data_IF_900120146288
#
_entry.id   IF_900120146288
#
_cell.length_a   1.000
_cell.length_b   1.000
_cell.length_c   1.000
_cell.angle_alpha   90.00
_cell.angle_beta   90.00
_cell.angle_gamma   90.00
#
_symmetry.space_group_name_H-M   'P 1'
#
loop_
_entity.id
_entity.type
_entity.pdbx_description
1 polymer ?
#
# COMPACT_ATOMS: atom_id res chain seq x y z
N UNK A 1 10.45 -2.23 21.09
CA UNK A 1 10.43 -1.73 19.17
C UNK A 1 10.05 -0.39 19.77
N UNK A 2 9.57 -0.19 20.80
CA UNK A 2 9.33 1.72 21.00
C UNK A 2 10.70 2.11 21.22
N UNK A 3 11.45 2.06 22.04
CA UNK A 3 12.79 2.69 22.81
C UNK A 3 13.11 2.81 21.60
N UNK A 4 13.44 1.92 20.53
CA UNK A 4 14.47 1.79 19.01
C UNK A 4 13.65 3.23 18.47
N UNK A 5 12.99 3.11 18.28
CA UNK A 5 11.67 3.89 16.97
C UNK A 5 12.13 5.33 17.48
N UNK A 6 11.48 5.75 19.09
CA UNK A 6 11.69 6.72 19.96
C UNK A 6 13.16 7.49 19.95
N UNK A 7 14.30 6.36 19.96
CA UNK A 7 15.66 6.99 19.80
C UNK A 7 16.21 7.45 18.43
N UNK A 8 15.57 6.81 17.47
CA UNK A 8 16.23 6.86 15.84
C UNK A 8 15.53 7.35 14.94
N UNK A 9 14.26 7.65 15.29
CA UNK A 9 13.26 8.15 14.25
C UNK A 9 13.22 6.92 12.95
N UNK A 10 13.24 6.05 13.25
CA UNK A 10 13.24 5.13 12.12
C UNK A 10 13.41 3.68 12.52
N UNK A 11 12.52 2.67 12.10
CA UNK A 11 12.25 1.10 12.39
C UNK A 11 13.23 0.56 12.50
N UNK A 12 13.86 -0.28 13.10
CA UNK A 12 15.19 -0.92 13.13
C UNK A 12 15.05 -2.13 12.00
N UNK A 13 16.35 -2.23 11.21
CA UNK A 13 16.16 -3.51 10.50
C UNK A 13 15.81 -5.10 10.82
N UNK A 14 15.52 -5.23 12.14
CA UNK A 14 15.47 -6.54 12.86
C UNK A 14 15.15 -6.04 14.29
N UNK A 15 14.49 -7.04 14.76
CA UNK A 15 14.23 -6.90 16.22
C UNK A 15 14.82 -8.46 16.83
N UNK A 16 15.97 -8.14 17.74
CA UNK A 16 16.03 -9.75 18.76
C UNK A 16 15.10 -9.86 19.61
N UNK A 17 14.43 -11.31 19.27
CA UNK A 17 13.92 -12.15 19.82
C UNK A 17 14.51 -13.39 20.90
N UNK A 18 14.09 -13.68 22.03
CA UNK A 18 14.53 -15.66 22.47
C UNK A 18 14.74 -16.35 20.91
N UNK A 19 14.05 -16.41 19.94
CA UNK A 19 14.37 -17.21 18.77
C UNK A 19 15.32 -16.85 17.77
N UNK A 20 15.94 -15.92 18.06
CA UNK A 20 16.57 -15.16 17.04
C UNK A 20 15.91 -13.60 16.55
N UNK A 21 17.39 -13.34 15.42
CA UNK A 21 16.62 -11.89 14.82
C UNK A 21 15.62 -12.13 13.62
N UNK A 22 14.66 -11.14 13.93
CA UNK A 22 13.71 -11.06 13.28
C UNK A 22 13.60 -9.92 12.37
N UNK A 23 13.61 -10.16 11.16
CA UNK A 23 13.62 -8.49 10.23
C UNK A 23 12.12 -8.37 10.04
N UNK A 24 12.21 -6.90 10.34
CA UNK A 24 10.89 -5.84 10.01
C UNK A 24 9.60 -6.43 9.18
N UNK A 25 9.70 -7.45 8.64
CA UNK A 25 8.75 -7.66 7.53
C UNK A 25 8.15 -8.24 8.11
N UNK A 26 9.19 -9.27 8.55
CA UNK A 26 8.59 -10.94 9.26
C UNK A 26 7.54 -10.02 10.49
N UNK A 27 7.83 -9.21 11.33
CA UNK A 27 7.26 -8.89 12.60
C UNK A 27 6.07 -8.22 12.23
N UNK A 28 5.77 -7.30 10.87
CA UNK A 28 4.66 -7.03 10.42
C UNK A 28 3.40 -8.38 9.84
N UNK A 29 4.16 -8.56 9.41
CA UNK A 29 3.36 -10.14 8.93
C UNK A 29 2.81 -10.94 10.12
N UNK A 30 3.59 -11.01 11.36
CA UNK A 30 3.55 -11.09 12.40
C UNK A 30 2.47 -11.03 13.10
N UNK A 31 2.30 -9.40 12.85
CA UNK A 31 1.03 -8.56 13.69
C UNK A 31 -0.36 -8.81 12.59
N UNK A 32 0.11 -8.83 11.57
CA UNK A 32 -0.99 -9.26 10.97
C UNK A 32 -2.18 -10.29 10.71
N UNK A 33 -0.98 -11.34 11.14
CA UNK A 33 -1.11 -13.08 11.70
C UNK A 33 -2.94 -12.73 12.82
N UNK A 34 -1.84 -11.83 13.65
CA UNK A 34 -2.57 -11.82 15.44
C UNK A 34 -3.81 -11.05 14.70
N UNK A 35 -3.63 -9.95 14.10
CA UNK A 35 -5.28 -9.23 13.93
C UNK A 35 -6.06 -9.46 12.76
N UNK A 36 -5.76 -10.68 12.02
CA UNK A 36 -6.58 -11.22 11.35
C UNK A 36 -7.65 -12.47 12.38
N UNK A 37 -6.43 -12.82 13.31
CA UNK A 37 -7.25 -13.84 14.11
C UNK A 37 -8.03 -13.35 14.97
N UNK A 38 -7.65 -12.40 15.52
CA UNK A 38 -8.25 -11.39 16.58
C UNK A 38 -9.51 -11.00 16.04
N UNK A 39 -9.74 -10.40 14.69
CA UNK A 39 -11.28 -10.18 14.24
C UNK A 39 -11.96 -11.15 14.05
N UNK A 40 -11.86 -12.64 13.91
CA UNK A 40 -12.51 -13.78 13.31
C UNK A 40 -12.86 -14.06 14.90
N UNK A 41 -11.98 -14.56 15.96
CA UNK A 41 -12.26 -15.07 17.14
C UNK A 41 -12.20 -14.28 18.32
N UNK A 42 -12.62 -13.06 18.26
CA UNK A 42 -12.58 -12.06 18.87
C UNK A 42 -11.87 -11.96 20.27
N UNK A 43 -10.87 -13.01 19.96
CA UNK A 43 -9.65 -13.37 20.84
C UNK A 43 -8.17 -13.61 20.56
N UNK A 44 -7.43 -13.35 21.26
CA UNK A 44 -5.85 -13.28 20.90
C UNK A 44 -5.27 -14.71 20.59
N UNK A 45 -4.98 -14.89 20.02
CA UNK A 45 -4.14 -16.09 19.28
C UNK A 45 -2.64 -16.18 20.66
N UNK A 46 -2.68 -17.57 21.11
CA UNK A 46 -2.36 -18.20 22.25
C UNK A 46 -0.48 -17.88 21.86
N UNK A 47 -0.53 -18.46 19.93
CA UNK A 47 0.93 -18.33 19.50
C UNK A 47 0.39 -18.32 17.94
N UNK A 48 1.60 -17.69 17.43
CA UNK A 48 1.41 -17.15 16.38
C UNK A 48 3.02 -17.61 15.54
N UNK A 49 3.07 -18.48 14.75
CA UNK A 49 3.90 -19.04 13.81
C UNK A 49 4.56 -18.41 12.48
N UNK A 50 5.87 -17.76 12.36
CA UNK A 50 6.29 -17.28 11.50
C UNK A 50 7.07 -17.60 10.78
N UNK A 51 7.59 -18.30 9.77
CA UNK A 51 8.95 -18.88 9.20
C UNK A 51 10.27 -18.38 9.40
N UNK A 52 11.05 -19.44 10.23
CA UNK A 52 12.58 -18.93 9.96
C UNK A 52 13.46 -18.28 8.85
N UNK A 53 13.53 -17.17 8.67
CA UNK A 53 14.37 -16.43 7.75
C UNK A 53 15.82 -17.66 7.32
N UNK A 54 16.16 -18.48 6.99
CA UNK A 54 17.63 -18.62 6.25
C UNK A 54 17.65 -18.12 5.07
N UNK A 55 19.31 -18.23 4.27
CA UNK A 55 19.21 -17.25 3.25
C UNK A 55 18.62 -17.51 2.06
N UNK A 56 18.01 -16.71 1.63
CA UNK A 56 17.07 -16.60 0.23
C UNK A 56 18.21 -16.32 -0.03
N UNK A 57 18.51 -17.91 -0.97
CA UNK A 57 18.35 -18.06 -2.48
C UNK A 57 17.36 -17.86 -3.02
N UNK A 58 17.50 -17.15 -4.41
CA UNK A 58 15.94 -16.61 -4.74
C UNK A 58 14.98 -17.38 -5.18
N UNK A 59 14.14 -17.63 -3.73
CA UNK A 59 12.65 -18.00 -4.06
C UNK A 59 12.65 -19.36 -4.20
N UNK A 60 11.89 -20.44 -3.38
CA UNK A 60 10.89 -21.20 -3.13
C UNK A 60 9.45 -20.38 -2.62
N UNK A 61 8.96 -20.37 -3.62
CA UNK A 61 7.30 -20.33 -3.15
C UNK A 61 6.40 -19.73 -1.93
N UNK A 62 6.11 -19.37 -0.88
CA UNK A 62 5.47 -19.37 0.26
C UNK A 62 4.18 -20.30 -0.39
N UNK A 63 3.90 -21.71 0.42
CA UNK A 63 2.91 -22.45 0.45
C UNK A 63 2.00 -21.53 1.43
N UNK A 64 0.60 -21.69 0.50
CA UNK A 64 -0.70 -20.46 0.83
C UNK A 64 -1.01 -21.80 2.25
N UNK A 65 -1.37 -20.39 3.45
CA UNK A 65 -2.57 -20.90 4.10
C UNK A 65 -4.12 -21.09 3.50
N UNK A 66 -5.07 -22.25 3.85
CA UNK A 66 -5.54 -22.74 2.48
C UNK A 66 -7.23 -21.81 2.16
N UNK A 67 -6.58 -20.39 1.38
CA UNK A 67 -7.63 -19.80 0.73
C UNK A 67 -6.89 -18.53 0.20
N UNK A 68 -6.27 -18.32 -0.66
CA UNK A 68 -5.56 -17.27 -1.80
C UNK A 68 -5.41 -17.69 -3.15
N UNK A 69 -6.63 -17.62 -3.77
CA UNK A 69 -6.90 -17.62 -5.28
C UNK A 69 -6.29 -16.30 -5.78
N UNK A 70 -5.19 -15.60 -5.82
CA UNK A 70 -4.37 -14.52 -6.46
C UNK A 70 -2.85 -15.22 -6.73
N UNK A 71 -2.82 -15.02 -8.17
CA UNK A 71 -1.30 -14.69 -8.59
C UNK A 71 -0.29 -13.87 -8.54
N UNK A 72 1.32 -14.27 -8.13
CA UNK A 72 1.97 -13.06 -8.56
C UNK A 72 2.94 -13.14 -10.10
N UNK A 73 2.79 -12.11 -10.68
CA UNK A 73 3.64 -12.03 -11.97
C UNK A 73 4.55 -11.28 -12.20
N UNK A 74 5.69 -11.03 -12.58
CA UNK A 74 7.04 -10.68 -12.37
C UNK A 74 6.68 -9.69 -13.61
N UNK A 75 6.81 -8.60 -13.52
CA UNK A 75 6.54 -7.36 -14.73
C UNK A 75 7.72 -7.11 -15.24
N UNK A 76 9.35 -6.95 -14.15
CA UNK A 76 10.38 -6.46 -14.43
C UNK A 76 11.13 -6.04 -13.36
N UNK A 77 12.40 -5.94 -14.19
CA UNK A 77 13.52 -5.82 -12.56
C UNK A 77 14.82 -5.08 -13.57
N UNK A 78 15.25 -4.37 -12.54
CA UNK A 78 16.84 -4.01 -13.02
C UNK A 78 18.23 -3.97 -12.08
N UNK A 79 18.31 -3.21 -12.24
CA UNK A 79 19.92 -2.58 -10.77
C UNK A 79 19.20 -2.60 -9.54
N UNK A 80 18.63 -1.79 -9.59
CA UNK A 80 17.39 -0.61 -8.22
C UNK A 80 16.80 -1.48 -7.97
N UNK A 81 16.10 -2.62 -8.42
CA UNK A 81 15.18 -3.62 -7.82
C UNK A 81 13.85 -3.89 -8.85
N UNK A 82 12.84 -4.28 -8.54
CA UNK A 82 11.77 -4.70 -9.41
C UNK A 82 10.44 -4.90 -9.45
N UNK A 83 9.56 -5.09 -10.27
CA UNK A 83 7.96 -4.69 -10.05
C UNK A 83 6.87 -5.78 -10.49
N UNK A 84 6.71 -6.50 -9.59
CA UNK A 84 5.19 -7.69 -9.45
C UNK A 84 4.38 -6.94 -9.33
N UNK A 85 3.08 -8.17 -10.19
CA UNK A 85 1.70 -7.55 -10.21
C UNK A 85 0.88 -8.67 -9.17
N UNK A 86 0.28 -8.49 -7.83
CA UNK A 86 -0.79 -9.70 -7.47
C UNK A 86 -2.10 -9.49 -7.71
N UNK A 87 -2.56 -10.64 -7.54
CA UNK A 87 -4.37 -10.69 -7.94
C UNK A 87 -4.38 -11.78 -8.47
N UNK A 88 -5.63 -11.78 -9.49
CA UNK A 88 -6.92 -10.89 -8.69
C UNK A 88 -7.14 -11.14 -7.21
N UNK A 89 -7.46 -9.63 -6.52
CA UNK A 89 -8.34 -10.25 -5.26
C UNK A 89 -9.78 -9.18 -5.21
N UNK A 90 -10.63 -10.52 -4.99
CA UNK A 90 -11.84 -9.75 -5.71
C UNK A 90 -12.40 -11.12 -6.35
N UNK A 91 -13.86 -10.89 -6.44
CA UNK A 91 -14.88 -11.51 -7.41
C UNK A 91 -15.58 -10.73 -8.39
N UNK A 92 -15.76 -9.25 -7.86
CA UNK A 92 -16.15 -8.33 -8.84
C UNK A 92 -15.62 -8.84 -10.82
N UNK A 93 -16.27 -7.09 -11.10
CA UNK A 93 -15.67 -7.13 -12.51
C UNK A 93 -15.21 -6.10 -12.91
N UNK A 94 -15.70 -4.54 -11.92
CA UNK A 94 -14.58 -3.44 -12.09
C UNK A 94 -13.26 -3.73 -11.63
N UNK A 95 -12.61 -3.40 -12.53
CA UNK A 95 -10.79 -3.45 -12.28
C UNK A 95 -10.45 -2.20 -11.82
N UNK A 96 -9.23 -2.49 -10.51
CA UNK A 96 -8.50 -1.48 -9.94
C UNK A 96 -7.37 -1.88 -9.53
N UNK A 97 -6.54 -0.93 -9.91
CA UNK A 97 -5.14 -1.43 -10.04
C UNK A 97 -4.81 -0.33 -8.29
N UNK A 98 -3.90 -0.98 -7.53
CA UNK A 98 -3.14 -0.06 -6.42
C UNK A 98 -2.32 -0.56 -6.73
N UNK A 99 -1.25 0.84 -6.62
CA UNK A 99 -0.03 1.06 -6.74
C UNK A 99 0.68 1.45 -5.28
N UNK A 100 1.75 0.31 -5.31
CA UNK A 100 2.42 0.68 -3.57
C UNK A 100 4.06 0.03 -3.98
N UNK A 101 4.92 0.87 -3.26
CA UNK A 101 6.17 0.74 -2.68
C UNK A 101 7.24 1.47 -3.68
N UNK A 102 6.42 2.74 -4.31
CA UNK A 102 7.31 3.73 -5.11
C UNK A 102 8.05 4.25 -4.20
N UNK A 103 8.01 4.89 -2.77
CA UNK A 103 8.52 5.28 -2.60
C UNK A 103 8.70 4.35 -1.24
N UNK A 104 10.56 3.80 -0.79
CA UNK A 104 10.44 2.45 0.01
C UNK A 104 10.58 3.09 1.89
N UNK A 105 10.55 4.24 1.77
CA UNK A 105 10.19 4.84 3.30
C UNK A 105 8.72 4.90 3.84
N UNK A 106 7.75 4.54 2.42
CA UNK A 106 6.35 4.81 2.69
C UNK A 106 5.76 3.28 2.98
N UNK A 107 6.55 2.28 3.50
CA UNK A 107 6.38 1.02 3.44
C UNK A 107 5.38 0.69 4.31
N UNK A 108 4.82 1.58 5.44
CA UNK A 108 3.59 1.08 6.31
C UNK A 108 2.43 1.43 5.50
N UNK A 109 2.35 2.15 4.65
CA UNK A 109 1.27 2.68 4.04
C UNK A 109 0.82 1.51 3.42
N UNK A 110 1.97 1.11 2.30
CA UNK A 110 2.12 -0.25 1.42
C UNK A 110 1.54 -1.24 1.93
N UNK A 111 2.40 -1.72 3.29
CA UNK A 111 1.52 -2.72 3.79
C UNK A 111 0.21 -2.82 4.59
N UNK A 112 -0.15 -2.00 5.37
CA UNK A 112 -1.61 -1.66 5.61
C UNK A 112 -2.17 -1.82 4.20
N UNK A 113 -2.42 -1.34 3.25
CA UNK A 113 -3.33 -1.40 1.89
C UNK A 113 -3.09 -2.78 1.48
N UNK A 114 -2.08 -3.38 1.40
CA UNK A 114 -1.77 -4.92 0.61
C UNK A 114 -2.61 -5.64 1.89
N UNK A 115 -2.71 -5.63 3.19
CA UNK A 115 -2.96 -6.72 4.39
C UNK A 115 -4.49 -6.23 3.79
N UNK A 116 -4.99 -5.27 3.74
CA UNK A 116 -6.39 -4.79 3.69
C UNK A 116 -7.23 -5.50 2.86
N UNK A 117 -6.50 -5.50 1.15
CA UNK A 117 -7.19 -6.22 0.04
C UNK A 117 -6.81 -7.74 0.80
N UNK A 118 -5.73 -7.95 0.69
CA UNK A 118 -6.17 -9.77 0.78
C UNK A 118 -7.23 -10.11 2.23
N UNK A 119 -7.22 -9.33 3.46
CA UNK A 119 -8.31 -9.29 4.37
C UNK A 119 -9.42 -9.42 3.67
N UNK A 120 -10.06 -8.90 3.05
CA UNK A 120 -10.86 -8.09 2.76
C UNK A 120 -11.42 -8.88 0.87
N UNK A 121 -10.45 -9.49 0.29
CA UNK A 121 -10.42 -10.19 -0.84
C UNK A 121 -11.73 -10.96 -0.88
N UNK A 122 -12.11 -12.10 -0.38
CA UNK A 122 -13.73 -12.28 -0.31
C UNK A 122 -15.04 -11.76 0.14
N UNK A 123 -15.01 -10.44 0.41
CA UNK A 123 -15.90 -9.43 0.36
C UNK A 123 -15.95 -8.22 -0.53
N UNK A 124 -14.93 -8.53 -1.80
CA UNK A 124 -14.85 -7.31 -2.73
C UNK A 124 -15.65 -7.78 -4.30
N UNK A 125 -16.84 -8.04 -3.82
CA UNK A 125 -17.92 -8.41 -5.18
C UNK A 125 -18.30 -7.49 -6.40
N UNK A 126 -18.05 -6.09 -5.52
CA UNK A 126 -18.04 -4.66 -7.48
C UNK A 126 -16.88 -4.63 -7.66
N UNK A 127 -15.64 -4.95 -6.91
CA UNK A 127 -14.51 -5.18 -8.08
C UNK A 127 -13.34 -6.03 -7.94
N UNK A 128 -12.56 -6.06 -8.45
CA UNK A 128 -11.22 -6.93 -8.44
C UNK A 128 -10.07 -6.29 -8.50
N UNK A 129 -9.22 -6.52 -7.25
CA UNK A 129 -7.87 -5.15 -7.35
C UNK A 129 -6.56 -5.91 -7.86
N UNK A 130 -5.79 -5.35 -8.90
CA UNK A 130 -4.91 -6.01 -9.24
C UNK A 130 -3.76 -4.85 -8.02
N UNK A 131 -2.99 -5.66 -7.52
CA UNK A 131 -1.59 -4.90 -6.56
C UNK A 131 -0.59 -5.02 -7.53
N UNK A 132 -0.06 -3.76 -8.22
CA UNK A 132 1.15 -3.64 -9.17
C UNK A 132 2.55 -2.88 -7.47
N UNK A 133 3.34 -4.05 -7.02
CA UNK A 133 4.48 -3.93 -5.86
C UNK A 133 5.52 -3.63 -6.67
N UNK A 134 6.56 -2.41 -6.07
CA UNK A 134 7.38 -1.83 -6.93
C UNK A 134 8.43 -2.39 -5.08
N UNK A 135 9.49 -2.75 -5.87
CA UNK A 135 10.35 -2.99 -4.81
C UNK A 135 11.40 -2.33 -5.17
N UNK A 136 12.72 -1.24 -4.29
CA UNK A 136 13.47 -0.93 -4.44
C UNK A 136 14.89 -2.09 -3.95
N UNK A 137 15.56 -2.26 -4.46
CA UNK A 137 16.93 -3.15 -3.47
C UNK A 137 17.69 -2.50 -2.19
N UNK A 138 17.87 -1.00 -2.38
CA UNK A 138 18.51 -0.30 -1.43
C UNK A 138 17.72 1.08 -1.29
N UNK A 139 17.17 0.40 0.47
CA UNK A 139 16.23 1.84 0.65
C UNK A 139 16.68 2.60 1.35
N UNK A 140 18.19 2.78 1.95
CA UNK A 140 18.73 3.36 2.76
C UNK A 140 18.77 5.13 2.59
N UNK A 141 19.09 5.14 1.18
CA UNK A 141 19.13 6.56 0.89
C UNK A 141 17.92 7.35 0.21
N UNK A 142 17.25 8.52 1.17
CA UNK A 142 15.74 8.73 0.72
C UNK A 142 15.56 9.21 -0.72
N UNK A 143 16.33 10.22 -0.89
CA UNK A 143 16.68 10.68 -2.54
C UNK A 143 16.87 9.89 -3.70
N UNK A 144 17.77 9.03 -3.63
CA UNK A 144 17.93 7.64 -4.21
C UNK A 144 16.95 6.87 -4.80
N UNK A 145 16.62 6.14 -3.37
CA UNK A 145 15.17 5.18 -3.58
C UNK A 145 14.37 5.36 -3.85
N UNK A 146 13.97 6.62 -3.63
CA UNK A 146 13.20 7.60 -4.11
C UNK A 146 12.85 7.65 -5.16
N UNK A 147 13.78 8.22 -6.30
CA UNK A 147 14.00 8.12 -7.58
C UNK A 147 13.41 6.55 -8.37
N UNK A 148 14.50 5.78 -7.92
CA UNK A 148 14.77 4.54 -8.38
C UNK A 148 13.09 4.06 -8.26
N UNK A 149 12.62 4.04 -7.22
CA UNK A 149 11.06 3.56 -6.90
C UNK A 149 10.16 4.27 -8.22
N UNK A 150 10.42 5.52 -8.26
CA UNK A 150 9.50 6.40 -9.52
C UNK A 150 10.27 5.66 -10.69
N UNK A 151 10.96 5.38 -11.13
CA UNK A 151 11.87 4.91 -12.28
C UNK A 151 11.16 3.85 -12.44
N UNK A 152 11.57 2.47 -11.21
CA UNK A 152 10.79 1.18 -11.93
C UNK A 152 9.36 1.48 -12.10
N UNK A 153 8.83 2.46 -11.06
CA UNK A 153 7.35 2.57 -11.37
C UNK A 153 6.89 2.22 -13.10
N UNK A 154 7.32 3.87 -13.42
CA UNK A 154 6.85 4.44 -14.65
C UNK A 154 7.50 3.50 -15.63
N UNK A 155 8.74 2.49 -15.63
CA UNK A 155 8.80 1.64 -16.32
C UNK A 155 8.21 0.28 -16.71
N UNK A 156 7.94 0.21 -15.43
CA UNK A 156 6.99 -1.51 -15.69
C UNK A 156 5.29 -1.08 -15.04
N UNK A 157 5.25 -0.14 -14.20
CA UNK A 157 3.64 0.09 -13.70
C UNK A 157 2.87 0.28 -14.69
N UNK A 158 3.35 1.90 -14.90
CA UNK A 158 2.78 2.30 -15.89
C UNK A 158 2.27 2.05 -17.34
N UNK A 159 2.84 1.08 -18.05
CA UNK A 159 2.66 0.44 -18.89
C UNK A 159 1.65 -0.32 -18.78
N UNK A 160 1.48 -1.31 -17.83
CA UNK A 160 0.68 -2.29 -17.48
C UNK A 160 -0.45 -2.12 -17.00
N UNK A 161 -0.83 -1.04 -16.49
CA UNK A 161 -2.33 -0.43 -16.08
C UNK A 161 -2.46 -0.11 -17.84
N UNK A 162 -3.73 -0.44 -18.12
CA UNK A 162 -4.62 -0.29 -19.69
C UNK A 162 -6.03 -0.13 -19.21
N UNK A 163 -6.97 0.86 -20.16
CA UNK A 163 -8.01 1.04 -20.22
C UNK A 163 -9.45 -0.02 -19.29
N UNK A 164 -8.73 -0.87 -19.06
CA UNK A 164 -9.56 -2.25 -18.59
C UNK A 164 -9.50 -1.87 -17.29
N UNK A 165 -8.64 -0.82 -16.49
CA UNK A 165 -8.72 -0.59 -15.44
C UNK A 165 -9.98 0.65 -14.93
N UNK A 166 -10.78 0.71 -14.12
CA UNK A 166 -11.65 1.97 -13.72
C UNK A 166 -11.28 2.79 -12.85
N UNK A 167 -10.13 2.48 -12.09
CA UNK A 167 -9.41 3.17 -11.24
C UNK A 167 -7.90 3.00 -10.71
N UNK A 168 -7.56 3.73 -10.45
CA UNK A 168 -5.87 3.49 -10.20
C UNK A 168 -5.26 4.40 -8.57
N UNK A 169 -5.70 3.61 -7.95
CA UNK A 169 -5.11 4.21 -6.61
C UNK A 169 -3.81 3.83 -6.31
N UNK A 170 -2.60 5.29 -5.92
CA UNK A 170 -1.54 5.26 -5.96
C UNK A 170 -1.03 5.59 -4.48
N UNK A 171 -1.09 4.81 -3.62
CA UNK A 171 -0.70 4.90 -2.62
C UNK A 171 0.60 5.31 -1.83
N UNK A 172 1.09 6.33 -1.11
CA UNK A 172 1.38 7.45 -0.17
C UNK A 172 2.00 7.47 1.25
N UNK A 173 2.82 8.32 2.09
CA UNK A 173 2.48 8.52 3.32
C UNK A 173 3.61 9.87 3.28
N UNK A 174 2.29 11.07 4.03
CA UNK A 174 3.54 11.80 4.10
C UNK A 174 3.72 12.49 5.88
N UNK A 175 4.50 13.39 6.08
CA UNK A 175 5.42 13.79 7.20
C UNK A 175 4.64 14.57 8.22
N UNK A 176 3.11 15.45 7.24
CA UNK A 176 2.65 16.07 8.19
C UNK A 176 2.95 17.53 8.15
N UNK A 177 3.28 18.06 6.71
CA UNK A 177 4.15 19.70 6.18
C UNK A 177 3.31 20.29 5.23
N UNK A 178 1.57 19.26 5.40
CA UNK A 178 0.75 19.90 4.49
C UNK A 178 -0.36 21.02 5.28
N UNK A 179 -1.16 22.74 5.21
CA UNK A 179 -1.52 23.02 5.64
C UNK A 179 -2.59 23.43 4.71
N UNK A 180 -3.78 23.71 5.15
CA UNK A 180 -4.79 24.68 4.60
C UNK A 180 -5.51 25.41 5.74
N UNK A 181 -5.34 26.74 5.42
CA UNK A 181 -6.27 27.47 6.47
C UNK A 181 -5.45 27.40 8.25
N UNK A 182 -4.56 26.70 8.54
CA UNK A 182 -3.94 26.16 9.79
C UNK A 182 -4.27 24.99 10.32
N UNK A 183 -5.31 23.96 9.61
CA UNK A 183 -5.48 22.73 9.75
C UNK A 183 -4.66 21.78 9.30
N UNK A 184 -3.96 21.07 9.59
CA UNK A 184 -2.65 19.85 9.03
C UNK A 184 -3.83 19.45 8.40
N UNK A 185 -3.03 19.02 6.90
CA UNK A 185 -3.27 18.04 5.96
C UNK A 185 -3.00 16.50 6.27
N UNK A 186 -3.53 15.80 6.75
CA UNK A 186 -3.13 14.62 7.94
C UNK A 186 -3.41 13.28 6.50
N UNK A 187 -4.60 12.79 6.78
CA UNK A 187 -4.77 11.80 5.47
C UNK A 187 -5.66 12.87 4.68
N UNK A 188 -5.64 12.36 3.24
CA UNK A 188 -5.90 12.92 2.18
C UNK A 188 -5.92 12.29 1.29
N UNK A 189 -6.71 12.81 -0.29
CA UNK A 189 -7.39 12.02 -1.38
C UNK A 189 -6.84 13.15 -2.33
N UNK A 190 -6.56 12.85 -3.42
CA UNK A 190 -6.58 14.10 -4.50
C UNK A 190 -6.74 12.81 -6.42
N UNK A 191 -6.83 14.17 -7.20
CA UNK A 191 -6.69 13.78 -8.39
C UNK A 191 -5.89 14.89 -9.33
N UNK A 192 -4.06 14.23 -9.21
CA UNK A 192 -3.11 15.02 -9.56
C UNK A 192 -3.48 15.50 -10.93
N UNK A 193 -4.20 15.26 -11.98
CA UNK A 193 -4.29 15.24 -13.39
C UNK A 193 -5.83 16.41 -13.68
N UNK A 194 -6.35 16.50 -11.88
CA UNK A 194 -7.73 17.15 -12.10
C UNK A 194 -8.64 17.05 -12.85
N UNK A 195 -9.30 15.41 -13.05
CA UNK A 195 -9.70 15.10 -14.31
C UNK A 195 -10.91 14.67 -13.63
N UNK A 196 -12.13 14.99 -14.02
CA UNK A 196 -13.79 15.01 -13.44
C UNK A 196 -13.76 13.59 -12.61
N UNK A 197 -13.77 12.47 -13.33
CA UNK A 197 -13.61 11.12 -13.01
C UNK A 197 -12.67 10.99 -11.91
N UNK A 198 -11.42 11.25 -11.80
CA UNK A 198 -10.60 11.27 -10.50
C UNK A 198 -11.15 11.51 -9.14
N UNK A 199 -12.04 13.10 -9.71
CA UNK A 199 -12.41 13.97 -8.61
C UNK A 199 -13.74 13.00 -7.96
N UNK A 200 -14.24 12.53 -8.98
CA UNK A 200 -15.73 11.89 -8.29
C UNK A 200 -15.33 10.77 -7.12
N UNK A 201 -14.03 9.80 -7.91
CA UNK A 201 -13.51 8.40 -7.16
C UNK A 201 -13.23 9.09 -6.07
N UNK A 202 -12.05 10.18 -6.03
CA UNK A 202 -12.02 10.79 -4.71
C UNK A 202 -12.73 11.14 -3.86
N UNK A 203 -14.08 11.76 -4.55
CA UNK A 203 -14.97 12.10 -3.33
C UNK A 203 -16.11 10.67 -2.87
N UNK A 204 -16.02 9.91 -3.73
CA UNK A 204 -16.67 8.43 -2.92
C UNK A 204 -15.96 7.63 -2.53
N UNK A 205 -14.45 8.05 -2.20
CA UNK A 205 -14.00 7.53 -1.03
C UNK A 205 -14.02 8.64 -0.20
N UNK A 206 -13.88 9.49 0.45
CA UNK A 206 -13.95 10.62 1.12
C UNK A 206 -14.92 10.29 2.06
N UNK A 207 -16.80 10.30 1.18
CA UNK A 207 -17.65 9.39 1.55
C UNK A 207 -18.28 8.19 1.81
N UNK A 208 -17.02 7.66 1.81
CA UNK A 208 -17.42 5.94 2.88
C UNK A 208 -16.29 5.71 3.41
N UNK A 209 -15.47 7.24 4.20
CA UNK A 209 -13.92 7.00 5.00
C UNK A 209 -14.26 7.99 6.26
N UNK A 210 -14.52 8.09 7.72
CA UNK A 210 -14.61 8.97 8.52
C UNK A 210 -13.21 9.98 8.75
N UNK A 211 -11.84 9.61 8.26
CA UNK A 211 -10.64 10.12 8.07
C UNK A 211 -10.37 10.91 6.77
N UNK A 212 -10.44 10.84 5.95
CA UNK A 212 -9.86 10.90 4.09
C UNK A 212 -10.92 12.86 4.23
N UNK A 213 -10.05 13.22 3.57
CA UNK A 213 -10.37 14.55 2.83
C UNK A 213 -10.04 14.95 1.85
N UNK A 214 -10.32 15.87 0.89
CA UNK A 214 -9.95 16.21 -0.29
C UNK A 214 -8.66 17.13 0.11
N UNK A 215 -7.78 16.68 -0.67
CA UNK A 215 -6.28 18.32 -0.54
C UNK A 215 -5.73 17.82 -1.53
N UNK A 216 -5.14 18.99 -2.20
CA UNK A 216 -3.84 18.78 -3.72
C UNK A 216 -2.92 19.37 -3.32
N UNK A 217 -1.97 18.56 -3.62
CA UNK A 217 -0.44 18.78 -3.07
C UNK A 217 0.04 19.51 -4.67
N UNK A 218 0.39 20.88 -4.47
CA UNK A 218 0.45 21.25 -5.76
C UNK A 218 2.10 20.96 -6.28
N UNK A 219 3.75 20.54 -5.02
CA UNK A 219 4.85 20.51 -5.11
C UNK A 219 5.22 19.00 -4.89
N UNK A 220 4.40 18.24 -5.80
CA UNK A 220 4.41 16.34 -5.65
C UNK A 220 5.54 16.30 -6.76
N UNK A 221 6.50 16.11 -6.58
CA UNK A 221 7.27 14.84 -8.02
C UNK A 221 7.06 13.54 -8.54
N UNK A 222 6.24 13.11 -7.63
CA UNK A 222 5.83 11.59 -7.73
C UNK A 222 4.38 11.73 -8.81
N UNK A 223 3.94 12.37 -8.75
CA UNK A 223 2.34 12.14 -9.68
C UNK A 223 2.87 12.35 -11.47
N UNK A 224 4.26 13.21 -11.13
CA UNK A 224 4.62 13.12 -12.71
C UNK A 224 5.38 11.80 -13.39
N UNK A 225 5.68 10.31 -12.57
CA UNK A 225 6.23 9.64 -13.02
C UNK A 225 4.99 8.17 -13.11
N UNK A 226 4.22 8.60 -12.23
CA UNK A 226 3.25 7.46 -11.98
C UNK A 226 1.96 7.62 -12.37
N UNK A 227 0.96 8.86 -11.60
CA UNK A 227 -0.43 8.97 -11.46
C UNK A 227 -1.04 9.85 -12.85
N UNK A 228 0.04 10.89 -13.03
CA UNK A 228 -0.41 11.55 -14.06
C UNK A 228 0.12 10.44 -15.17
N UNK A 229 0.86 9.84 -16.03
CA UNK A 229 0.93 9.05 -16.89
C UNK A 229 -0.34 8.35 -17.08
N UNK A 230 -0.89 7.40 -16.08
CA UNK A 230 -1.77 6.58 -15.97
C UNK A 230 -3.34 7.62 -16.15
N UNK A 231 -3.42 8.79 -15.64
CA UNK A 231 -4.43 9.37 -15.96
C UNK A 231 -4.60 10.10 -17.45
N UNK A 232 -3.24 10.55 -18.00
CA UNK A 232 -3.18 10.39 -19.64
C UNK A 232 -3.51 9.71 -20.64
N UNK A 233 -3.45 8.37 -20.43
CA UNK A 233 -4.52 7.39 -20.52
C UNK A 233 -5.80 7.00 -20.97
N UNK A 234 -6.68 8.06 -20.29
CA UNK A 234 -8.02 8.35 -19.69
C UNK A 234 -8.24 7.50 -18.85
N UNK A 235 -7.41 6.97 -17.61
CA UNK A 235 -8.05 6.09 -16.95
C UNK A 235 -7.92 7.20 -15.52
N UNK A 236 -9.18 7.31 -14.71
CA UNK A 236 -9.13 7.60 -13.30
C UNK A 236 -8.50 7.36 -12.77
N UNK A 237 -6.89 8.16 -12.10
CA UNK A 237 -6.58 7.94 -10.91
C UNK A 237 -6.06 9.07 -9.99
N UNK A 238 -6.30 8.37 -8.52
CA UNK A 238 -6.33 9.22 -7.71
C UNK A 238 -4.63 9.10 -6.93
N UNK A 239 -4.24 9.92 -5.71
CA UNK A 239 -2.88 9.44 -4.89
C UNK A 239 -3.87 9.12 -3.57
N UNK A 240 -3.50 8.48 -2.58
CA UNK A 240 -3.81 8.34 -1.57
C UNK A 240 -2.44 8.70 -0.59
N UNK A 241 -2.98 9.22 0.36
CA UNK A 241 -1.68 9.81 1.28
C UNK A 241 -2.54 10.11 2.73
N UNK A 242 -1.39 9.30 3.41
CA UNK A 242 -1.58 8.63 4.95
C UNK A 242 -0.82 9.39 6.23
N UNK A 243 -1.42 10.01 7.79
CA UNK A 243 0.18 10.77 7.98
C UNK A 243 0.71 9.69 8.86
N UNK A 244 2.18 9.80 8.65
CA UNK A 244 3.02 8.73 9.26
C UNK A 244 3.37 8.65 10.39
N UNK A 245 3.43 10.16 11.15
CA UNK A 245 3.64 10.26 12.54
C UNK A 245 2.18 10.14 13.28
N UNK A 246 1.80 9.18 13.52
CA UNK A 246 0.81 8.42 14.79
C UNK A 246 0.96 7.61 15.58
N UNK A 247 0.60 7.84 16.89
CA UNK A 247 0.74 6.23 17.74
C UNK A 247 0.14 5.16 17.55
N UNK A 248 0.45 3.99 17.73
CA UNK A 248 0.14 2.57 17.46
C UNK A 248 0.31 2.69 15.95
N UNK A 249 0.72 3.03 15.39
CA UNK A 249 1.03 3.25 13.73
C UNK A 249 0.93 2.28 12.71
N UNK A 250 0.84 1.31 13.18
CA UNK A 250 0.68 -0.13 12.01
C UNK A 250 -0.73 -0.51 12.41
N UNK A 251 -1.28 -0.17 13.49
CA UNK A 251 -2.90 -0.35 14.00
C UNK A 251 -3.76 0.89 13.06
N UNK A 252 -3.40 1.82 13.31
CA UNK A 252 -3.71 3.05 12.92
C UNK A 252 -3.81 3.06 11.40
N UNK A 253 -3.22 2.24 10.74
CA UNK A 253 -3.11 2.50 9.34
C UNK A 253 -3.82 1.09 8.66
N UNK A 254 -3.98 0.36 9.51
CA UNK A 254 -4.36 -0.83 8.91
C UNK A 254 -5.97 -0.77 9.26
N UNK A 255 -6.32 0.11 9.74
CA UNK A 255 -8.05 0.24 10.07
C UNK A 255 -8.41 1.70 8.95
N UNK A 256 -7.29 2.60 9.04
CA UNK A 256 -7.80 3.16 7.59
C UNK A 256 -7.59 2.25 5.89
N UNK A 257 -6.59 1.66 5.92
CA UNK A 257 -6.50 0.76 5.13
C UNK A 257 -7.93 -0.05 4.50
N UNK A 258 -8.56 -0.18 5.91
CA UNK A 258 -9.60 -1.40 5.82
C UNK A 258 -10.89 -0.64 5.26
N UNK A 259 -10.99 0.63 5.85
CA UNK A 259 -11.58 1.95 5.28
C UNK A 259 -11.30 2.03 3.68
N UNK A 260 -10.39 1.91 3.24
CA UNK A 260 -9.92 2.86 1.99
C UNK A 260 -10.45 1.53 1.23
N UNK A 261 -10.27 0.31 1.59
CA UNK A 261 -10.44 -0.81 0.14
C UNK A 261 -12.25 -1.27 0.63
N UNK A 262 -12.48 -0.99 1.19
CA UNK A 262 -14.57 -1.12 1.72
C UNK A 262 -14.75 -0.12 0.84
N UNK A 263 -14.56 1.26 0.76
CA UNK A 263 -14.76 2.33 -0.05
C UNK A 263 -14.02 2.39 -1.61
N UNK A 264 -13.17 1.66 -1.64
CA UNK A 264 -12.69 1.03 -3.38
C UNK A 264 -14.24 0.49 -3.26
N UNK A 265 -14.40 -0.76 -2.77
CA UNK A 265 -15.92 -1.38 -2.94
C UNK A 265 -16.97 -0.83 -3.49
N UNK A 266 -17.45 0.13 -2.41
CA UNK A 266 -18.71 0.67 -2.36
C UNK A 266 -18.61 1.72 -3.86
N UNK A 267 -17.31 2.46 -4.16
CA UNK A 267 -17.49 3.77 -5.37
C UNK A 267 -17.66 2.96 -6.71
N UNK A 268 -18.07 1.53 -6.82
CA UNK A 268 -18.43 0.66 -7.89
C UNK A 268 -20.17 -0.07 -7.80
N UNK A 269 -20.74 0.11 -6.63
CA UNK A 269 -22.24 0.14 -6.51
C UNK A 269 -23.05 1.07 -7.13
#
# INVERSE_FOLDING_TARGET
MKTFVDKNGRLPNYVTTSLGKMRYESMVYMYSKIMNYYNTNKALPNSVSVKAWGTIAPTPTPTPGNNTNYTTTMLGQNSYGFVQKLGPFGTGTNKVAVIIGVHPQEGQAHLAVLNAIKALASTLDNIQIWVYQVRVYNATDYTTSRTQGQNLANKYVVPNIDTSFKLALDVHSNRGFYYNGGELQDNFVFAPSNGAQSKSYANKLIANTDFLKYYQVADGTSPNYVTIPIAKKGIPAVIYEVYQNVDNYQEVLYNYALQVVKALNASFN
#
